data_IF_374908285517
#
_entry.id   IF_374908285517
#
_cell.length_a   1.000
_cell.length_b   1.000
_cell.length_c   1.000
_cell.angle_alpha   90.00
_cell.angle_beta   90.00
_cell.angle_gamma   90.00
#
_symmetry.space_group_name_H-M   'P 1'
#
loop_
_entity.id
_entity.type
_entity.pdbx_description
1 polymer ?
#
# COMPACT_ATOMS: atom_id res chain seq x y z
N UNK A 1 -25.64 2.81 -2.10
CA UNK A 1 -24.55 2.38 -1.53
C UNK A 1 -24.21 0.89 -1.93
N UNK A 2 -25.22 0.23 -1.85
CA UNK A 2 -25.16 -1.49 -2.00
C UNK A 2 -25.30 -1.75 -3.67
N UNK A 3 -25.35 -0.67 -5.00
CA UNK A 3 -25.28 -0.66 -6.03
C UNK A 3 -23.93 -0.54 -6.45
N UNK A 4 -23.17 0.29 -5.70
CA UNK A 4 -21.72 0.97 -5.82
C UNK A 4 -21.01 -0.02 -5.87
N UNK A 5 -20.95 -0.76 -4.49
CA UNK A 5 -20.15 -2.05 -3.76
C UNK A 5 -20.10 -3.21 -4.90
N UNK A 6 -21.52 -3.72 -5.49
CA UNK A 6 -21.62 -4.12 -6.87
C UNK A 6 -21.04 -4.36 -7.80
N UNK A 7 -20.73 -3.00 -8.07
CA UNK A 7 -20.49 -2.54 -9.53
C UNK A 7 -19.12 -2.51 -9.55
N UNK A 8 -18.34 -2.00 -8.23
CA UNK A 8 -17.08 -2.24 -8.29
C UNK A 8 -16.46 -3.94 -8.25
N UNK A 9 -17.52 -4.80 -7.49
CA UNK A 9 -17.19 -6.10 -7.32
C UNK A 9 -17.34 -6.68 -9.55
N UNK A 10 -18.01 -6.39 -9.31
CA UNK A 10 -17.91 -6.74 -11.07
C UNK A 10 -17.51 -6.41 -11.81
N UNK A 11 -16.73 -5.26 -11.79
CA UNK A 11 -15.41 -4.66 -12.55
C UNK A 11 -14.25 -5.35 -11.89
N UNK A 12 -14.40 -5.63 -10.71
CA UNK A 12 -12.85 -6.29 -10.73
C UNK A 12 -13.20 -8.26 -10.75
N UNK A 13 -14.17 -8.64 -10.61
CA UNK A 13 -14.21 -9.88 -11.24
C UNK A 13 -14.07 -10.08 -12.91
N UNK A 14 -14.64 -9.06 -13.55
CA UNK A 14 -14.26 -8.75 -15.00
C UNK A 14 -12.75 -8.39 -15.26
N UNK A 15 -12.03 -7.74 -14.44
CA UNK A 15 -10.68 -8.20 -14.96
C UNK A 15 -9.81 -9.20 -14.08
N UNK A 16 -10.02 -10.30 -13.95
CA UNK A 16 -9.68 -11.13 -13.12
C UNK A 16 -9.88 -12.23 -14.40
N UNK A 17 -11.20 -11.99 -15.04
CA UNK A 17 -11.77 -12.57 -16.13
C UNK A 17 -10.80 -13.19 -17.37
N UNK A 18 -10.88 -11.89 -17.84
CA UNK A 18 -9.86 -10.94 -18.68
C UNK A 18 -8.06 -11.41 -18.67
N UNK A 19 -7.64 -11.85 -17.61
CA UNK A 19 -6.01 -12.39 -17.05
C UNK A 19 -5.84 -13.94 -17.39
N UNK A 20 -7.29 -14.75 -18.25
CA UNK A 20 -6.92 -15.98 -19.09
C UNK A 20 -7.57 -15.98 -20.18
N UNK A 21 -6.78 -15.43 -20.71
CA UNK A 21 -6.88 -15.39 -22.39
C UNK A 21 -5.78 -16.66 -22.94
N UNK A 22 -6.95 -18.02 -22.94
CA UNK A 22 -6.51 -19.12 -23.74
C UNK A 22 -5.72 -18.72 -24.79
N UNK A 23 -4.61 -19.62 -24.85
CA UNK A 23 -4.18 -19.13 -26.68
C UNK A 23 -4.93 -19.16 -27.66
N UNK A 24 -5.09 -18.30 -28.54
CA UNK A 24 -6.28 -18.91 -29.69
C UNK A 24 -5.75 -20.17 -30.26
N UNK A 25 -6.67 -21.16 -30.69
CA UNK A 25 -6.71 -22.13 -30.92
C UNK A 25 -6.45 -22.36 -32.51
N UNK A 26 -5.31 -22.45 -32.83
CA UNK A 26 -4.64 -22.23 -34.01
C UNK A 26 -2.94 -22.01 -34.47
N UNK A 27 -2.54 -21.73 -33.58
CA UNK A 27 -0.97 -21.79 -33.24
C UNK A 27 -0.63 -22.87 -32.81
N UNK A 28 -0.75 -23.72 -33.93
CA UNK A 28 0.55 -25.35 -34.54
C UNK A 28 1.84 -24.21 -33.93
N UNK A 29 2.62 -24.58 -33.11
CA UNK A 29 3.95 -24.73 -32.89
C UNK A 29 5.37 -24.80 -33.92
N UNK A 30 5.24 -23.31 -34.35
CA UNK A 30 6.18 -23.33 -35.78
C UNK A 30 7.53 -23.47 -34.43
N UNK A 31 8.29 -24.25 -34.96
CA UNK A 31 9.67 -24.80 -34.26
C UNK A 31 10.43 -22.86 -34.42
N UNK A 32 10.40 -22.37 -33.10
CA UNK A 32 11.09 -21.02 -33.01
C UNK A 32 12.38 -20.76 -33.74
N UNK A 33 12.11 -20.08 -34.88
CA UNK A 33 13.46 -20.06 -35.73
C UNK A 33 14.69 -19.31 -34.92
N UNK A 34 16.05 -19.80 -35.18
CA UNK A 34 16.86 -19.43 -34.64
C UNK A 34 16.94 -17.70 -34.49
N UNK A 35 16.39 -17.48 -35.49
CA UNK A 35 16.29 -15.85 -35.98
C UNK A 35 15.17 -14.90 -34.99
N UNK A 36 14.19 -15.88 -34.73
CA UNK A 36 13.37 -15.13 -33.57
C UNK A 36 14.03 -14.93 -32.05
N UNK A 37 14.79 -16.16 -32.00
CA UNK A 37 15.59 -15.86 -31.01
C UNK A 37 17.28 -14.88 -30.72
N UNK A 38 17.52 -14.82 -31.88
CA UNK A 38 18.52 -13.58 -32.07
C UNK A 38 17.70 -12.31 -32.32
N UNK A 39 16.67 -11.66 -32.66
CA UNK A 39 15.77 -10.60 -32.70
C UNK A 39 15.62 -10.26 -30.84
N UNK A 40 15.42 -11.11 -29.90
CA UNK A 40 15.66 -10.69 -28.67
C UNK A 40 17.08 -10.17 -28.26
N UNK A 41 17.51 -8.94 -28.71
CA UNK A 41 18.72 -8.60 -28.19
C UNK A 41 19.27 -8.40 -26.89
N UNK A 42 19.73 -9.23 -26.33
CA UNK A 42 20.03 -9.46 -25.26
C UNK A 42 21.23 -8.63 -24.54
N UNK A 43 20.85 -7.20 -23.99
CA UNK A 43 21.86 -6.28 -23.71
C UNK A 43 21.84 -6.29 -22.44
N UNK A 44 20.91 -6.93 -21.69
CA UNK A 44 20.70 -6.46 -20.38
C UNK A 44 20.20 -7.42 -19.88
N UNK A 45 20.73 -8.72 -18.70
CA UNK A 45 20.18 -9.46 -17.87
C UNK A 45 19.00 -9.40 -17.42
N UNK A 46 17.85 -9.34 -17.84
CA UNK A 46 16.75 -9.11 -17.19
C UNK A 46 15.99 -10.51 -16.17
N UNK A 47 15.92 -9.93 -15.42
CA UNK A 47 15.85 -10.97 -14.02
C UNK A 47 14.15 -11.04 -13.66
N UNK A 48 13.47 -12.10 -14.05
CA UNK A 48 12.26 -12.28 -14.04
C UNK A 48 12.18 -12.82 -12.80
N UNK A 49 11.38 -12.14 -11.72
CA UNK A 49 11.45 -12.24 -10.45
C UNK A 49 9.32 -12.74 -10.31
N UNK A 50 9.41 -14.30 -9.95
CA UNK A 50 7.92 -14.36 -9.88
C UNK A 50 7.84 -15.65 -8.25
N UNK A 51 7.48 -14.42 -7.73
CA UNK A 51 7.23 -15.23 -6.26
C UNK A 51 6.23 -14.82 -5.44
N UNK A 52 5.44 -14.85 -4.54
CA UNK A 52 4.66 -14.11 -3.36
C UNK A 52 5.44 -14.29 -2.23
N UNK A 53 5.25 -13.66 -1.32
CA UNK A 53 5.43 -13.60 0.14
C UNK A 53 4.66 -13.17 1.37
N UNK A 54 4.28 -13.60 2.43
CA UNK A 54 3.58 -12.84 3.39
C UNK A 54 4.81 -12.17 4.50
N UNK A 55 4.45 -11.09 5.06
CA UNK A 55 5.35 -9.71 5.41
C UNK A 55 4.63 -9.47 6.76
N UNK A 56 5.31 -9.47 7.74
CA UNK A 56 5.18 -8.74 9.19
C UNK A 56 5.53 -7.23 9.13
N UNK A 57 5.27 -5.91 9.48
CA UNK A 57 5.50 -4.70 9.32
C UNK A 57 5.07 -4.27 10.72
N UNK A 58 6.13 -3.72 10.81
CA UNK A 58 5.91 -2.36 12.16
C UNK A 58 6.24 -1.04 11.80
N UNK A 59 5.78 -0.14 12.08
CA UNK A 59 6.15 0.92 11.81
C UNK A 59 5.54 2.52 12.79
N UNK A 60 6.40 3.45 12.44
CA UNK A 60 5.60 4.73 13.72
C UNK A 60 5.14 5.49 12.57
N UNK A 61 3.94 6.28 12.69
CA UNK A 61 3.16 7.24 12.06
C UNK A 61 3.15 8.76 12.41
N UNK A 62 4.20 9.56 11.37
CA UNK A 62 3.74 11.08 11.58
C UNK A 62 2.74 11.35 11.75
N UNK A 63 1.84 11.52 12.22
CA UNK A 63 0.39 12.46 12.01
C UNK A 63 0.08 14.01 11.77
N UNK A 64 -0.52 14.17 11.14
CA UNK A 64 -1.47 15.83 11.28
C UNK A 64 -2.48 16.11 10.19
N UNK A 65 -3.11 16.90 10.52
CA UNK A 65 -4.19 16.88 9.66
C UNK A 65 -4.36 18.30 9.10
N UNK A 66 -5.03 17.86 7.97
CA UNK A 66 -5.02 19.49 7.02
C UNK A 66 -6.25 20.32 7.75
N UNK A 67 -6.27 21.46 8.04
CA UNK A 67 -7.25 21.68 8.60
C UNK A 67 -7.69 23.03 7.68
N UNK A 68 -9.29 23.11 7.23
CA UNK A 68 -9.63 24.12 6.40
C UNK A 68 -10.89 24.96 7.28
N UNK A 69 -10.55 26.21 8.05
CA UNK A 69 -9.45 26.90 7.65
C UNK A 69 -8.35 26.69 8.06
N UNK A 70 -6.86 26.93 8.05
CA UNK A 70 -5.99 26.32 8.99
C UNK A 70 -5.57 26.53 10.29
N UNK A 71 -5.06 25.21 10.96
CA UNK A 71 -5.00 25.27 12.46
C UNK A 71 -3.54 25.04 12.50
N UNK A 72 -3.08 26.20 13.55
CA UNK A 72 -1.51 25.89 14.25
C UNK A 72 -1.65 24.26 14.79
N UNK A 73 -0.58 23.54 14.28
CA UNK A 73 -0.56 22.14 15.16
C UNK A 73 1.10 21.43 15.04
N UNK A 74 1.15 20.71 15.54
CA UNK A 74 2.30 20.29 15.78
C UNK A 74 2.28 18.64 15.26
N UNK A 75 3.58 18.57 14.47
CA UNK A 75 3.46 16.83 14.47
C UNK A 75 3.10 15.53 15.04
N UNK A 76 2.58 14.95 15.12
CA UNK A 76 2.18 14.01 16.51
C UNK A 76 2.99 12.47 16.10
N UNK A 77 4.16 11.93 16.23
CA UNK A 77 4.29 10.70 16.64
C UNK A 77 3.52 9.54 17.13
N UNK A 78 2.87 8.72 16.57
CA UNK A 78 2.20 7.46 17.35
C UNK A 78 3.32 6.18 16.55
N UNK A 79 3.40 5.35 18.12
CA UNK A 79 4.09 4.34 17.50
C UNK A 79 3.66 3.07 17.14
N UNK A 80 2.39 3.56 16.99
CA UNK A 80 1.24 1.88 16.47
C UNK A 80 1.35 2.26 14.99
N UNK A 81 1.83 1.32 14.29
CA UNK A 81 1.87 0.97 12.71
C UNK A 81 2.04 -0.31 12.69
N UNK A 82 1.13 -1.54 12.86
CA UNK A 82 1.39 -2.54 13.15
C UNK A 82 0.42 -3.75 11.42
N UNK A 83 1.24 -4.40 10.99
CA UNK A 83 0.30 -5.50 10.13
C UNK A 83 0.64 -6.34 9.62
N UNK A 84 0.04 -6.68 8.96
CA UNK A 84 0.32 -8.09 7.67
C UNK A 84 -0.10 -8.07 6.71
N UNK A 85 1.13 -8.30 5.90
CA UNK A 85 0.91 -7.81 4.11
C UNK A 85 1.07 -9.42 3.76
N UNK A 86 0.46 -9.38 2.27
CA UNK A 86 0.64 -10.22 1.28
C UNK A 86 1.03 -9.58 -0.08
N UNK A 87 2.44 -10.11 -0.55
CA UNK A 87 2.65 -9.55 -1.99
C UNK A 87 3.11 -10.59 -2.79
N UNK A 88 2.54 -10.28 -3.85
CA UNK A 88 2.60 -11.24 -5.10
C UNK A 88 3.67 -10.18 -6.37
N UNK A 89 4.54 -10.56 -6.32
CA UNK A 89 5.49 -10.54 -8.00
C UNK A 89 5.39 -11.29 -9.05
N UNK A 90 5.17 -10.92 -10.23
CA UNK A 90 5.32 -11.57 -11.38
C UNK A 90 5.32 -10.46 -12.55
N UNK A 91 5.25 -11.45 -13.79
CA UNK A 91 5.12 -10.68 -15.12
C UNK A 91 3.52 -9.85 -15.09
N UNK A 92 3.19 -8.31 -15.17
CA UNK A 92 2.10 -8.03 -15.10
C UNK A 92 2.36 -7.74 -16.49
N UNK A 93 1.14 -7.84 -17.37
CA UNK A 93 0.54 -8.20 -19.01
C UNK A 93 1.86 -8.41 -19.75
N UNK A 94 2.69 -9.60 -19.10
CA UNK A 94 3.87 -10.32 -19.72
C UNK A 94 5.18 -9.29 -20.23
N UNK A 95 4.69 -7.81 -19.94
CA UNK A 95 6.23 -7.35 -20.06
C UNK A 95 6.61 -6.29 -19.03
N UNK A 96 5.98 -6.61 -18.03
CA UNK A 96 6.67 -5.56 -16.94
C UNK A 96 7.03 -6.67 -15.29
N UNK A 97 8.86 -7.13 -15.50
CA UNK A 97 8.99 -8.61 -14.59
C UNK A 97 9.23 -7.46 -13.42
N UNK A 98 9.16 -6.18 -12.93
CA UNK A 98 9.73 -5.56 -11.62
C UNK A 98 8.21 -5.02 -11.27
N UNK A 99 7.14 -5.88 -11.12
CA UNK A 99 5.74 -5.24 -10.98
C UNK A 99 5.63 -6.32 -9.54
N UNK A 100 4.41 -6.15 -8.75
CA UNK A 100 4.27 -6.81 -7.66
C UNK A 100 2.66 -6.31 -7.09
N UNK A 101 1.73 -7.02 -6.68
CA UNK A 101 0.62 -6.52 -5.92
C UNK A 101 1.09 -7.06 -4.23
N UNK A 102 0.40 -5.73 -3.81
CA UNK A 102 0.57 -6.16 -2.51
C UNK A 102 -1.04 -5.87 -1.81
N UNK A 103 -1.37 -6.07 -0.87
CA UNK A 103 -2.23 -6.56 -0.15
C UNK A 103 -2.09 -6.37 1.67
N UNK A 104 -2.93 -5.96 2.44
CA UNK A 104 -2.62 -6.03 3.87
C UNK A 104 -3.68 -5.32 4.43
N UNK A 105 -3.57 -5.85 5.86
CA UNK A 105 -4.17 -5.23 6.95
C UNK A 105 -3.19 -4.85 8.16
N UNK A 106 -3.84 -3.45 8.56
CA UNK A 106 -2.70 -2.70 9.38
C UNK A 106 -3.47 -2.35 10.57
N UNK A 107 -3.41 -2.18 11.89
CA UNK A 107 -3.55 -1.88 12.84
C UNK A 107 -2.75 -0.21 12.96
N UNK A 108 -3.25 0.83 12.99
CA UNK A 108 -2.68 2.05 13.06
C UNK A 108 -3.22 3.15 13.68
N UNK A 109 -2.15 3.99 14.68
CA UNK A 109 -3.10 5.74 14.83
C UNK A 109 -2.60 6.46 14.05
N UNK A 110 -3.38 7.19 14.21
CA UNK A 110 -3.57 8.54 13.71
C UNK A 110 -4.03 9.62 14.74
N UNK A 111 -4.04 11.06 14.46
CA UNK A 111 -4.45 12.37 15.41
C UNK A 111 -3.80 13.49 14.67
N UNK A 112 -4.48 13.90 16.07
CA UNK A 112 -3.60 16.06 15.67
C UNK A 112 -3.54 15.87 17.41
N UNK A 113 -2.16 17.14 16.86
CA UNK A 113 -2.66 18.13 18.43
C UNK A 113 -2.19 19.69 18.44
N UNK A 114 -3.06 20.39 18.63
CA UNK A 114 -3.00 21.74 18.63
C UNK A 114 -1.88 22.58 19.12
N UNK A 115 -1.22 23.47 18.21
CA UNK A 115 -0.45 24.43 18.94
C UNK A 115 -0.82 25.29 19.64
N UNK A 116 -0.15 25.61 21.17
CA UNK A 116 -0.20 27.26 21.59
C UNK A 116 -0.63 28.17 20.65
N UNK A 117 -1.22 29.01 20.43
CA UNK A 117 -1.13 30.34 19.69
C UNK A 117 -1.09 32.08 20.41
N UNK A 118 0.27 32.41 20.31
CA UNK A 118 0.69 32.99 21.34
C UNK A 118 -0.33 34.23 21.10
N UNK A 119 -0.14 34.49 19.89
CA UNK A 119 -1.18 35.97 19.25
C UNK A 119 -2.30 35.90 19.82
N UNK A 120 -3.35 35.29 20.09
CA UNK A 120 -4.41 34.90 21.09
C UNK A 120 -4.68 34.54 22.09
N UNK A 121 -3.52 34.09 22.94
CA UNK A 121 -3.76 33.80 24.21
C UNK A 121 -4.43 32.25 24.56
N UNK A 122 -4.59 31.50 23.41
CA UNK A 122 -5.28 30.17 24.13
C UNK A 122 -4.64 29.35 22.64
N UNK A 123 -5.12 27.96 22.70
CA UNK A 123 -5.09 26.95 22.12
C UNK A 123 -6.17 26.26 20.99
N UNK A 124 -6.55 26.26 20.14
CA UNK A 124 -7.62 25.76 19.23
C UNK A 124 -8.00 24.81 20.03
N UNK A 125 -9.00 23.96 20.09
CA UNK A 125 -10.06 22.87 20.78
C UNK A 125 -11.28 22.43 20.03
N UNK A 126 -11.15 21.05 20.29
CA UNK A 126 -12.20 20.54 19.30
C UNK A 126 -12.62 19.31 20.74
N UNK A 127 -14.54 19.67 20.89
CA UNK A 127 -15.00 19.04 22.19
C UNK A 127 -13.73 19.29 23.43
N UNK A 128 -13.25 20.57 23.69
CA UNK A 128 -12.47 20.79 24.76
C UNK A 128 -11.23 19.76 24.91
N UNK A 129 -10.51 19.25 23.38
CA UNK A 129 -9.72 18.40 23.56
C UNK A 129 -8.56 19.03 22.82
N UNK A 130 -7.26 19.34 23.03
CA UNK A 130 -6.67 20.27 22.11
C UNK A 130 -5.93 18.76 21.70
N UNK A 131 -5.83 17.45 22.02
CA UNK A 131 -5.05 16.65 21.34
C UNK A 131 -6.04 15.31 21.22
N UNK A 132 -6.46 14.30 19.93
CA UNK A 132 -7.08 13.47 19.38
C UNK A 132 -6.20 12.21 19.03
N UNK A 133 -6.36 10.96 19.28
CA UNK A 133 -5.84 9.84 18.24
C UNK A 133 -6.71 9.16 18.25
N UNK A 134 -6.76 8.57 17.26
CA UNK A 134 -7.72 6.74 16.49
C UNK A 134 -7.33 6.51 16.26
N UNK A 135 -7.41 5.41 16.49
CA UNK A 135 -7.32 3.64 16.44
C UNK A 135 -8.30 3.19 15.07
N UNK A 136 -7.52 2.95 14.31
CA UNK A 136 -7.83 2.35 13.05
C UNK A 136 -7.10 1.01 12.54
N UNK A 137 -8.64 0.47 11.58
CA UNK A 137 -7.80 -0.33 10.88
C UNK A 137 -7.90 -0.56 9.46
N UNK A 138 -6.81 -0.49 8.57
CA UNK A 138 -6.76 -0.21 7.54
C UNK A 138 -5.77 -1.14 6.84
N UNK A 139 -7.11 -1.18 5.44
CA UNK A 139 -6.36 -2.65 4.31
C UNK A 139 -6.19 -1.86 3.27
N UNK A 140 -4.81 -1.74 2.82
CA UNK A 140 -4.84 -0.81 2.16
C UNK A 140 -4.50 -2.06 0.93
N UNK A 141 -4.63 -1.22 -0.48
CA UNK A 141 -3.72 -2.18 -1.75
C UNK A 141 -2.66 -1.15 -2.43
N UNK A 142 -1.79 -1.76 -2.82
CA UNK A 142 -0.90 -0.85 -3.65
C UNK A 142 -0.21 -2.27 -4.79
N UNK A 143 -0.30 -1.36 -5.94
CA UNK A 143 1.10 -1.52 -6.63
C UNK A 143 2.08 -1.66 -6.53
N UNK A 144 3.09 -2.51 -6.71
CA UNK A 144 4.90 -2.36 -5.99
C UNK A 144 5.57 -2.70 -6.97
N UNK A 145 6.23 -1.79 -7.04
CA UNK A 145 7.43 -1.43 -8.28
C UNK A 145 8.79 -2.32 -7.31
N UNK A 146 9.70 -2.87 -7.73
CA UNK A 146 10.96 -3.48 -7.76
C UNK A 146 12.07 -3.46 -8.49
N UNK A 147 13.21 -2.85 -8.39
CA UNK A 147 14.52 -2.82 -9.06
C UNK A 147 15.03 -3.56 -7.94
N UNK A 148 15.65 -4.90 -8.95
CA UNK A 148 16.59 -5.87 -7.71
C UNK A 148 18.40 -5.49 -8.28
N UNK A 149 18.89 -5.19 -7.40
CA UNK A 149 20.48 -5.04 -7.55
C UNK A 149 20.87 -5.92 -6.64
N UNK A 150 21.42 -7.36 -6.98
CA UNK A 150 21.99 -8.09 -6.13
C UNK A 150 21.01 -8.45 -5.06
N UNK A 151 21.75 -8.31 -4.00
CA UNK A 151 20.74 -8.61 -2.32
C UNK A 151 20.02 -7.18 -1.77
N UNK A 152 20.16 -6.50 -2.94
CA UNK A 152 19.50 -5.24 -2.44
C UNK A 152 18.11 -5.35 -3.52
N UNK A 153 17.13 -4.41 -2.97
CA UNK A 153 16.03 -3.99 -4.06
C UNK A 153 15.33 -2.76 -3.53
N UNK A 154 15.38 -1.94 -4.64
CA UNK A 154 14.34 -0.39 -4.46
C UNK A 154 13.25 -0.77 -4.39
N UNK A 155 12.27 -0.50 -3.50
CA UNK A 155 10.67 -0.15 -3.97
C UNK A 155 10.11 0.86 -3.98
N UNK A 156 8.91 0.47 -4.83
CA UNK A 156 8.68 2.23 -4.91
C UNK A 156 6.80 1.42 -5.22
N UNK A 157 5.68 1.92 -3.95
CA UNK A 157 5.03 1.60 -3.51
C UNK A 157 3.03 2.45 -4.11
N UNK A 158 2.49 2.61 -4.65
CA UNK A 158 1.86 3.65 -4.62
C UNK A 158 -0.29 2.37 -5.01
N UNK A 159 -1.23 3.12 -4.11
CA UNK A 159 -1.93 2.74 -4.22
C UNK A 159 -2.97 3.34 -3.18
N UNK A 160 -4.22 2.76 -3.23
CA UNK A 160 -5.52 3.16 -2.78
C UNK A 160 -5.58 2.46 -1.11
N UNK A 161 -6.52 3.08 0.27
CA UNK A 161 -6.71 2.22 1.37
C UNK A 161 -7.84 2.51 1.65
N UNK A 162 -8.87 1.44 2.32
CA UNK A 162 -10.04 1.54 2.89
C UNK A 162 -9.91 1.50 4.19
N UNK A 163 -10.33 2.36 5.22
CA UNK A 163 -9.84 2.53 6.46
C UNK A 163 -11.30 2.43 7.87
N UNK A 164 -10.83 1.73 8.98
CA UNK A 164 -11.99 1.85 9.21
C UNK A 164 -11.56 2.76 11.49
N UNK A 165 -12.20 3.80 11.48
CA UNK A 165 -11.97 3.58 13.35
C UNK A 165 -12.71 3.58 13.98
N UNK A 166 -11.96 2.45 14.82
CA UNK A 166 -12.14 1.82 16.00
C UNK A 166 -12.75 2.21 17.01
N UNK A 167 -11.90 3.00 17.51
CA UNK A 167 -11.69 4.10 18.69
C UNK A 167 -11.38 5.47 18.42
N UNK A 168 -11.44 6.26 19.15
CA UNK A 168 -10.92 7.79 19.65
C UNK A 168 -10.03 7.92 21.14
N UNK A 169 -9.42 8.98 21.19
CA UNK A 169 -8.84 9.25 22.71
C UNK A 169 -8.93 10.69 22.56
N UNK A 170 -9.67 11.59 22.99
CA UNK A 170 -9.30 12.96 23.76
C UNK A 170 -8.71 13.45 24.64
N UNK A 171 -7.42 14.41 24.55
CA UNK A 171 -6.67 14.13 25.91
C UNK A 171 -7.45 16.31 26.10
N UNK A 172 -7.39 16.40 27.07
CA UNK A 172 -7.09 17.28 27.47
C UNK A 172 -5.54 18.03 27.32
N UNK A 173 -5.58 19.53 27.12
CA UNK A 173 -4.92 20.06 27.04
C UNK A 173 -4.19 21.18 28.68
N UNK A 174 -3.53 22.28 28.74
CA UNK A 174 -3.03 22.86 29.75
C UNK A 174 -4.97 23.79 30.27
N UNK A 175 -4.99 24.31 28.84
CA UNK A 175 -6.54 24.92 29.31
C UNK A 175 -8.19 23.97 28.96
N UNK A 176 -7.75 23.34 28.85
CA UNK A 176 -9.01 22.35 27.88
C UNK A 176 -9.42 21.29 29.01
N UNK A 177 -10.94 21.35 29.07
CA UNK A 177 -11.26 19.93 29.70
C UNK A 177 -12.15 19.31 28.98
N UNK A 178 -11.95 18.02 28.64
CA UNK A 178 -12.74 17.31 28.16
C UNK A 178 -13.88 16.64 28.80
N UNK A 179 -15.07 16.34 28.89
CA UNK A 179 -16.18 15.45 29.20
C UNK A 179 -15.64 14.27 29.45
N UNK A 180 -15.69 13.65 30.73
CA UNK A 180 -15.68 12.13 30.80
C UNK A 180 -16.43 10.79 29.57
N UNK A 181 -17.79 11.82 29.63
CA UNK A 181 -17.81 10.83 28.21
C UNK A 181 -17.72 11.32 26.59
N UNK A 182 -16.69 12.23 26.54
CA UNK A 182 -16.30 12.80 25.37
C UNK A 182 -14.86 12.18 25.27
N UNK A 183 -14.06 11.37 26.24
CA UNK A 183 -12.97 10.75 26.21
C UNK A 183 -12.43 9.55 24.71
N UNK A 184 -13.36 8.83 25.13
CA UNK A 184 -13.33 7.57 24.43
C UNK A 184 -14.67 7.69 23.13
N UNK A 185 -15.75 8.29 23.27
CA UNK A 185 -16.78 7.83 22.42
C UNK A 185 -16.49 8.65 21.70
N UNK A 186 -17.34 8.33 19.68
CA UNK A 186 -17.86 8.84 18.92
C UNK A 186 -18.72 9.60 19.07
N UNK A 187 -18.65 11.09 18.90
CA UNK A 187 -19.93 12.07 18.06
C UNK A 187 -20.92 11.70 17.89
N UNK A 188 -21.90 11.59 17.13
CA UNK A 188 -22.69 11.38 15.65
C UNK A 188 -21.89 12.79 14.44
N UNK A 189 -21.33 13.26 14.61
CA UNK A 189 -20.33 14.21 13.73
C UNK A 189 -19.30 13.51 13.23
N UNK A 190 -18.61 12.56 14.11
CA UNK A 190 -17.26 11.98 14.23
C UNK A 190 -17.75 11.04 12.70
N UNK A 191 -16.85 10.95 11.55
CA UNK A 191 -16.70 9.98 10.38
C UNK A 191 -16.07 8.69 10.93
N UNK A 192 -16.21 7.85 11.05
CA UNK A 192 -15.96 6.20 10.94
C UNK A 192 -14.81 5.92 9.66
N UNK A 193 -15.80 5.93 8.68
CA UNK A 193 -14.86 5.44 7.58
C UNK A 193 -13.94 6.43 6.90
N UNK A 194 -12.54 6.03 6.26
CA UNK A 194 -11.43 6.60 5.82
C UNK A 194 -11.14 5.59 4.80
N UNK A 195 -10.57 6.79 3.49
CA UNK A 195 -10.14 5.97 2.31
C UNK A 195 -9.24 7.24 1.85
N UNK A 196 -8.74 6.74 1.02
CA UNK A 196 -7.65 7.84 0.43
C UNK A 196 -6.75 6.97 -0.59
N UNK A 197 -5.34 7.44 -0.81
CA UNK A 197 -4.50 7.35 -1.78
C UNK A 197 -2.99 6.79 -0.69
N UNK A 198 -1.90 6.29 -1.01
CA UNK A 198 -0.99 5.85 -0.23
C UNK A 198 -0.25 5.23 -1.03
N UNK A 199 1.04 6.77 -1.07
CA UNK A 199 2.11 5.56 -1.71
C UNK A 199 3.57 6.16 -1.04
N UNK A 200 4.76 5.83 -1.32
CA UNK A 200 5.90 5.73 -0.95
C UNK A 200 7.19 4.84 -1.65
N UNK A 201 8.11 5.69 -1.26
CA UNK A 201 9.73 4.44 -1.75
C UNK A 201 10.53 3.71 -0.22
N UNK A 202 10.73 2.67 -0.81
CA UNK A 202 11.45 2.02 0.42
C UNK A 202 12.94 1.17 -0.15
N UNK A 203 13.71 0.87 0.39
CA UNK A 203 14.91 -0.43 -0.17
C UNK A 203 14.26 -1.67 1.03
N UNK A 204 14.70 -2.92 0.27
CA UNK A 204 14.85 -4.52 0.74
C UNK A 204 16.23 -4.77 0.66
N UNK A 205 16.47 -5.86 1.98
CA UNK A 205 17.72 -6.15 1.61
C UNK A 205 16.97 -8.14 1.74
N UNK A 206 17.66 -8.90 0.69
CA UNK A 206 16.96 -10.39 0.37
C UNK A 206 18.30 -11.41 1.07
N UNK A 207 17.77 -12.15 1.87
CA UNK A 207 18.51 -13.12 2.48
C UNK A 207 17.46 -14.30 2.22
N UNK A 208 16.90 -15.26 0.69
CA UNK A 208 16.35 -15.87 0.63
C UNK A 208 16.74 -17.45 1.70
N UNK A 209 15.46 -17.46 2.09
CA UNK A 209 14.13 -17.32 2.05
C UNK A 209 13.18 -16.02 2.88
N UNK A 210 14.05 -15.01 3.21
CA UNK A 210 13.35 -13.63 4.10
C UNK A 210 13.51 -12.78 3.25
N UNK A 211 13.15 -11.52 3.21
CA UNK A 211 13.54 -10.48 2.66
C UNK A 211 13.06 -8.93 3.96
N UNK A 212 14.07 -8.42 4.12
CA UNK A 212 13.71 -7.55 4.69
C UNK A 212 13.31 -5.98 4.36
N UNK A 213 12.44 -5.32 4.68
CA UNK A 213 12.03 -3.93 3.78
C UNK A 213 11.91 -3.01 4.55
N UNK A 214 12.66 -1.81 4.35
CA UNK A 214 12.55 -0.36 5.20
C UNK A 214 11.83 0.72 3.83
N UNK A 215 10.85 1.35 4.66
CA UNK A 215 9.80 1.98 3.85
C UNK A 215 9.03 3.33 4.30
N UNK A 216 9.17 4.46 3.54
CA UNK A 216 8.60 5.34 4.15
C UNK A 216 7.49 5.87 3.20
N UNK A 217 6.32 6.17 4.22
CA UNK A 217 5.22 6.34 2.97
C UNK A 217 4.15 7.24 3.47
N UNK A 218 3.97 8.35 2.41
CA UNK A 218 2.55 9.10 2.58
C UNK A 218 1.60 8.56 2.32
N UNK A 219 0.59 9.06 3.54
CA UNK A 219 -0.95 8.92 3.03
C UNK A 219 -1.41 10.22 3.32
N UNK A 220 -2.72 10.05 2.06
CA UNK A 220 -3.59 11.11 2.06
C UNK A 220 -4.77 10.89 2.40
N UNK A 221 -5.29 11.46 3.51
CA UNK A 221 -7.13 11.04 3.12
C UNK A 221 -8.20 12.38 2.61
N UNK A 222 -8.81 11.41 1.95
CA UNK A 222 -9.80 12.03 0.61
C UNK A 222 -11.19 11.91 2.07
N UNK A 223 -11.45 10.81 2.66
CA UNK A 223 -12.31 11.28 4.36
C UNK A 223 -12.14 12.57 5.41
N UNK A 224 -13.02 13.34 5.66
CA UNK A 224 -13.27 14.58 6.75
C UNK A 224 -13.00 13.15 8.01
N UNK A 225 -12.47 13.89 9.13
CA UNK A 225 -12.57 13.22 10.57
C UNK A 225 -14.30 13.86 10.76
N UNK A 226 -14.36 15.01 10.46
CA UNK A 226 -15.74 15.26 11.25
C UNK A 226 -17.16 15.52 9.63
N UNK A 227 -17.66 15.60 9.95
CA UNK A 227 -19.18 16.12 9.02
C UNK A 227 -18.83 17.43 8.86
N UNK A 228 -18.61 17.65 7.67
CA UNK A 228 -18.40 19.31 7.22
C UNK A 228 -18.75 20.93 7.98
N UNK A 229 -20.40 20.44 8.36
CA UNK A 229 -21.02 21.36 9.25
C UNK A 229 -21.28 20.79 10.82
N UNK A 230 -20.38 20.33 11.17
CA UNK A 230 -20.28 19.68 12.60
C UNK A 230 -20.31 21.27 13.45
N UNK A 231 -19.48 22.18 13.08
CA UNK A 231 -19.42 23.56 13.86
C UNK A 231 -20.67 24.75 13.69
N UNK A 232 -21.02 24.76 12.46
CA UNK A 232 -21.93 25.33 12.07
C UNK A 232 -22.52 24.88 10.78
N UNK A 233 -24.01 25.00 10.41
CA UNK A 233 -24.91 25.35 8.84
C UNK A 233 -24.63 25.48 8.14
N UNK A 234 -23.86 26.88 8.53
CA UNK A 234 -23.27 27.90 7.07
C UNK A 234 -21.74 27.92 6.94
N UNK A 235 -21.34 27.33 7.60
CA UNK A 235 -19.27 27.09 7.79
C UNK A 235 -19.00 26.18 7.68
N UNK A 236 -18.55 25.26 6.45
CA UNK A 236 -18.21 24.28 6.10
C UNK A 236 -16.77 24.41 6.75
N UNK A 237 -16.27 23.38 7.97
CA UNK A 237 -14.86 23.01 8.55
C UNK A 237 -14.11 21.63 7.70
N UNK A 238 -12.93 21.08 7.36
CA UNK A 238 -12.90 20.20 6.31
C UNK A 238 -11.25 19.72 7.57
N UNK A 239 -11.50 18.57 7.82
CA UNK A 239 -10.30 17.95 8.43
C UNK A 239 -9.82 16.20 7.41
N UNK A 240 -8.89 16.70 7.33
CA UNK A 240 -8.12 15.60 6.25
C UNK A 240 -6.95 15.28 6.68
N UNK A 241 -7.03 13.72 6.91
CA UNK A 241 -5.50 13.49 7.74
C UNK A 241 -4.48 13.18 6.55
N UNK A 242 -3.27 13.15 6.92
CA UNK A 242 -2.61 13.62 6.35
C UNK A 242 -1.45 12.75 7.10
N UNK A 243 -0.57 11.80 6.47
CA UNK A 243 0.34 11.18 7.51
C UNK A 243 1.62 10.70 6.79
N UNK A 244 2.62 10.50 7.18
CA UNK A 244 3.63 9.99 6.92
C UNK A 244 4.15 8.89 7.37
N UNK A 245 4.36 7.80 6.90
CA UNK A 245 4.55 6.71 7.94
C UNK A 245 5.84 5.96 7.38
N UNK A 246 7.03 5.48 8.62
CA UNK A 246 8.14 5.04 8.42
C UNK A 246 7.71 3.68 9.01
N UNK A 247 8.23 2.49 8.59
CA UNK A 247 7.56 0.96 8.74
C UNK A 247 9.11 -0.11 8.33
N UNK A 248 9.55 -0.79 9.29
CA UNK A 248 10.22 -1.83 8.59
C UNK A 248 9.36 -3.25 9.12
N UNK A 249 9.86 -4.38 7.89
CA UNK A 249 9.19 -5.39 7.55
C UNK A 249 9.94 -6.55 7.40
N UNK A 250 9.21 -7.73 7.62
CA UNK A 250 10.26 -9.24 7.48
C UNK A 250 8.96 -9.56 6.21
N UNK A 251 9.58 -10.17 5.89
CA UNK A 251 8.76 -10.78 4.38
C UNK A 251 9.25 -12.35 4.40
N UNK A 252 8.42 -13.33 4.22
CA UNK A 252 8.88 -14.92 3.83
C UNK A 252 8.67 -15.44 2.70
N UNK A 253 8.86 -15.61 2.03
CA UNK A 253 9.10 -16.43 0.70
C UNK A 253 8.21 -17.39 0.74
N UNK A 254 6.94 -17.64 0.27
CA UNK A 254 6.03 -18.45 0.03
C UNK A 254 6.22 -19.22 -1.00
N UNK A 255 6.79 -18.89 -2.31
CA UNK A 255 7.14 -19.56 -3.61
C UNK A 255 8.70 -19.25 -3.85
N UNK A 256 9.43 -20.50 -4.04
CA UNK A 256 10.96 -19.74 -4.35
C UNK A 256 11.15 -18.78 -5.54
N UNK A 257 11.79 -18.19 -4.91
CA UNK A 257 12.28 -17.18 -6.12
C UNK A 257 12.88 -17.50 -7.04
N UNK A 258 12.56 -17.27 -8.50
CA UNK A 258 12.77 -17.74 -9.83
C UNK A 258 13.63 -16.72 -10.24
N UNK A 259 14.45 -16.22 -10.40
CA UNK A 259 15.82 -15.47 -11.01
C UNK A 259 16.14 -15.92 -11.61
N UNK A 260 15.61 -16.12 -12.48
CA UNK A 260 16.28 -16.91 -14.10
C UNK A 260 16.39 -15.39 -14.82
N UNK A 261 17.54 -15.51 -15.32
CA UNK A 261 17.91 -14.48 -16.27
C UNK A 261 17.07 -14.16 -17.87
N UNK A 262 17.07 -13.99 -18.53
CA UNK A 262 16.51 -13.96 -20.01
C UNK A 262 17.12 -15.14 -20.71
N UNK A 263 18.86 -14.91 -20.53
CA UNK A 263 19.89 -15.72 -21.15
C UNK A 263 19.48 -16.99 -20.55
N UNK A 264 19.31 -17.30 -19.31
CA UNK A 264 19.08 -19.09 -18.82
C UNK A 264 17.72 -19.32 -19.44
N UNK A 265 16.68 -18.63 -19.46
CA UNK A 265 15.17 -18.61 -20.09
C UNK A 265 15.49 -19.10 -22.03
N UNK A 266 16.36 -18.36 -22.61
CA UNK A 266 16.71 -18.52 -23.71
C UNK A 266 17.37 -20.22 -23.89
N UNK A 267 18.42 -20.41 -22.69
CA UNK A 267 18.99 -21.61 -23.09
C UNK A 267 18.32 -23.04 -23.14
N UNK A 268 17.07 -22.70 -21.73
CA UNK A 268 16.25 -23.59 -21.36
C UNK A 268 15.06 -23.85 -22.36
N UNK A 269 14.88 -22.86 -23.27
CA UNK A 269 13.88 -22.69 -24.22
C UNK A 269 14.70 -23.58 -25.06
N UNK A 270 15.86 -23.22 -25.75
CA UNK A 270 16.53 -24.11 -26.70
C UNK A 270 16.79 -25.85 -26.17
N UNK A 271 17.14 -25.88 -25.13
CA UNK A 271 17.37 -27.38 -24.36
C UNK A 271 16.07 -28.10 -24.33
N UNK A 272 14.56 -27.68 -24.34
CA UNK A 272 13.67 -28.31 -24.15
C UNK A 272 13.33 -28.57 -25.64
N UNK A 273 13.81 -28.02 -26.86
CA UNK A 273 13.33 -28.22 -28.28
C UNK A 273 14.36 -28.96 -29.01
N UNK A 274 15.63 -28.94 -28.32
CA UNK A 274 16.97 -29.77 -28.98
C UNK A 274 16.51 -31.14 -28.43
N UNK A 275 15.60 -31.16 -26.87
CA UNK A 275 15.36 -32.77 -26.67
C UNK A 275 14.14 -33.29 -27.26
N UNK A 276 13.09 -32.32 -27.72
CA UNK A 276 11.71 -32.84 -28.55
C UNK A 276 12.23 -33.53 -30.11
N UNK A 277 12.94 -32.93 -30.39
CA UNK A 277 13.83 -33.40 -31.44
C UNK A 277 14.31 -34.81 -31.90
N UNK A 278 15.47 -34.55 -31.05
CA UNK A 278 15.49 -35.94 -30.97
C UNK A 278 14.75 -37.40 -30.64
N UNK A 279 14.04 -37.01 -29.47
CA UNK A 279 12.84 -38.01 -29.00
C UNK A 279 11.59 -38.32 -30.18
N UNK A 280 11.84 -37.02 -31.49
CA UNK A 280 10.88 -37.56 -32.15
C UNK A 280 11.44 -38.25 -32.97
N UNK A 281 13.14 -38.49 -33.49
CA UNK A 281 13.69 -38.89 -34.66
C UNK A 281 14.19 -40.40 -34.23
N UNK A 282 13.52 -40.79 -32.71
CA UNK A 282 13.70 -42.66 -32.57
C UNK A 282 12.40 -43.22 -32.76
#
# INVERSE_FOLDING_TARGET
MKRLIISITTILCTFCMYAQTELPEGLTAEPYTDEFLDTLNVRKKLVINDYSMIGFQYGVNLSQVMWNPAQKQDMLLLPYNIGVTFTKYGKMFGYMPYFGFQIGMFYTQEGYQFEYNEDKDYTYKIEGAEKAVYDIVEVPMYFHFHYDLWNFKILAQLGCYGAYRLGIHRYPGKTGNVLPELEHSFLPTDRRWDYGIKGGVGFGIVFDPIEIHLQAMYKYSFGTLYDPDYYSEYYYRYAYPSNIIISAGIHFHLSKRTGKTKAELKKMAKDMVYRTSEDNNQ
#
